data_IF_835358321953
#
_entry.id   IF_835358321953
#
_cell.length_a   1.000
_cell.length_b   1.000
_cell.length_c   1.000
_cell.angle_alpha   90.00
_cell.angle_beta   90.00
_cell.angle_gamma   90.00
#
_symmetry.space_group_name_H-M   'P 1'
#
loop_
_entity.id
_entity.type
_entity.pdbx_description
1 polymer ?
#
# COMPACT_ATOMS: atom_id res chain seq x y z
N UNK A 1 -15.00 -18.65 -3.58
CA UNK A 1 -16.42 -17.22 -4.05
C UNK A 1 -15.70 -16.60 -2.68
N UNK A 2 -15.96 -15.23 -2.71
CA UNK A 2 -15.66 -13.89 -2.34
C UNK A 2 -17.54 -14.02 -1.41
N UNK A 3 -18.04 -13.40 -0.68
CA UNK A 3 -19.27 -13.32 -0.56
C UNK A 3 -19.31 -11.45 0.15
N UNK A 4 -19.90 -10.43 -0.46
CA UNK A 4 -19.93 -8.99 -0.57
C UNK A 4 -21.32 -8.61 0.92
N UNK A 5 -20.69 -8.25 2.27
CA UNK A 5 -22.18 -8.27 2.72
C UNK A 5 -21.82 -5.97 3.07
N UNK A 6 -22.97 -5.52 2.80
CA UNK A 6 -23.25 -4.54 3.57
C UNK A 6 -24.34 -4.10 4.82
N UNK A 7 -23.70 -3.41 5.34
CA UNK A 7 -24.41 -2.95 6.89
C UNK A 7 -25.13 -4.39 7.60
N UNK A 8 -24.36 -5.22 7.31
CA UNK A 8 -24.42 -6.66 7.89
C UNK A 8 -25.57 -7.18 6.55
N UNK A 9 -25.87 -6.87 5.93
CA UNK A 9 -26.46 -7.86 4.85
C UNK A 9 -25.80 -8.26 3.91
N UNK A 10 -26.12 -9.61 3.51
CA UNK A 10 -25.35 -10.35 2.64
C UNK A 10 -26.04 -9.77 1.31
N UNK A 11 -25.06 -9.57 0.00
CA UNK A 11 -25.70 -8.74 -1.47
C UNK A 11 -26.88 -9.50 -1.68
N UNK A 12 -26.12 -11.74 -1.66
CA UNK A 12 -27.00 -12.38 -2.11
C UNK A 12 -28.68 -12.33 -1.35
N UNK A 13 -28.68 -11.85 -0.30
CA UNK A 13 -30.17 -11.60 0.70
C UNK A 13 -30.63 -10.69 0.28
N UNK A 14 -30.14 -9.48 -0.31
CA UNK A 14 -30.98 -8.01 -0.79
C UNK A 14 -31.29 -8.54 -2.41
N UNK A 15 -30.59 -9.27 -3.21
CA UNK A 15 -30.65 -9.83 -4.53
C UNK A 15 -30.69 -11.38 -4.61
N UNK A 16 -31.65 -11.60 -4.08
CA UNK A 16 -31.89 -13.33 -4.07
C UNK A 16 -31.41 -13.98 -5.56
N UNK A 17 -32.42 -13.31 -6.49
CA UNK A 17 -32.56 -13.93 -8.00
C UNK A 17 -31.82 -12.80 -9.05
N UNK A 18 -30.82 -11.50 -8.33
CA UNK A 18 -29.85 -10.69 -9.37
C UNK A 18 -28.68 -11.69 -9.74
N UNK A 19 -28.23 -10.94 -10.63
CA UNK A 19 -27.15 -11.07 -11.15
C UNK A 19 -25.89 -10.09 -10.10
N UNK A 20 -25.02 -10.81 -9.35
CA UNK A 20 -24.56 -9.64 -9.09
C UNK A 20 -22.90 -10.28 -9.34
N UNK A 21 -22.00 -9.15 -9.87
CA UNK A 21 -20.65 -9.13 -10.57
C UNK A 21 -19.83 -9.66 -9.67
N UNK A 22 -18.67 -10.34 -9.96
CA UNK A 22 -17.50 -10.97 -9.38
C UNK A 22 -17.16 -9.41 -8.71
N UNK A 23 -16.74 -9.38 -7.12
CA UNK A 23 -16.46 -8.55 -6.79
C UNK A 23 -14.88 -7.94 -6.68
N UNK A 24 -14.30 -6.81 -7.19
CA UNK A 24 -12.73 -6.28 -7.22
C UNK A 24 -12.60 -5.25 -6.62
N UNK A 25 -11.08 -5.80 -5.64
CA UNK A 25 -11.03 -4.84 -4.55
C UNK A 25 -9.21 -5.07 -4.86
N UNK A 26 -8.94 -3.60 -4.31
CA UNK A 26 -7.60 -3.30 -4.07
C UNK A 26 -7.46 -3.32 -2.31
N UNK A 27 -6.26 -3.16 -2.45
CA UNK A 27 -5.12 -3.16 -1.15
C UNK A 27 -4.62 -2.31 -1.30
N UNK A 28 -3.53 -1.69 -0.41
CA UNK A 28 -2.41 -1.19 -0.18
C UNK A 28 -2.01 -0.84 1.04
N UNK A 29 -0.91 -0.50 1.63
CA UNK A 29 -0.14 -0.65 2.33
C UNK A 29 -1.09 -0.13 3.86
N UNK A 30 -1.34 0.72 3.54
CA UNK A 30 -2.39 1.15 4.51
C UNK A 30 -3.64 0.28 4.97
N UNK A 31 -3.61 -1.07 4.20
CA UNK A 31 -4.84 -1.56 4.61
C UNK A 31 -5.93 -1.57 3.02
N UNK A 32 -7.28 -1.75 3.44
CA UNK A 32 -8.15 -1.64 2.09
C UNK A 32 -8.18 -0.47 1.28
N UNK A 33 -7.94 -0.36 0.04
CA UNK A 33 -8.27 0.83 -0.80
C UNK A 33 -9.17 1.15 -1.35
N UNK A 34 -10.05 0.61 -2.28
CA UNK A 34 -11.32 0.39 -3.22
C UNK A 34 -11.92 -0.53 -3.44
N UNK A 35 -12.92 -1.06 -3.07
CA UNK A 35 -13.83 -2.36 -4.00
C UNK A 35 -14.74 -1.70 -4.70
N UNK A 36 -15.23 -2.44 -5.53
CA UNK A 36 -16.27 -2.03 -6.79
C UNK A 36 -16.90 -3.75 -7.66
N UNK A 37 -18.29 -3.52 -7.63
CA UNK A 37 -19.05 -4.48 -8.18
C UNK A 37 -20.68 -3.98 -8.56
N UNK A 38 -21.06 -4.84 -9.45
CA UNK A 38 -22.06 -4.70 -10.27
C UNK A 38 -23.60 -5.53 -9.68
N UNK A 39 -24.96 -4.36 -9.92
CA UNK A 39 -25.91 -5.63 -9.48
C UNK A 39 -27.08 -5.49 -10.46
N UNK A 40 -27.77 -6.88 -11.14
CA UNK A 40 -29.18 -6.36 -11.56
C UNK A 40 -30.05 -6.59 -11.04
N UNK A 41 -30.46 -4.73 -10.57
CA UNK A 41 -31.27 -4.63 -9.95
C UNK A 41 -33.00 -3.85 -10.63
N UNK A 42 -34.30 -3.80 -10.50
CA UNK A 42 -35.21 -3.12 -10.96
C UNK A 42 -34.93 -1.81 -10.56
N UNK A 43 -35.15 -1.02 -11.59
CA UNK A 43 -35.45 0.78 -11.57
C UNK A 43 -36.17 0.66 -10.51
N UNK A 44 -35.31 1.90 -9.78
CA UNK A 44 -36.24 2.31 -8.66
C UNK A 44 -36.22 1.37 -7.43
N UNK A 45 -35.65 0.44 -7.62
CA UNK A 45 -35.08 -0.21 -6.32
C UNK A 45 -34.70 0.80 -5.25
N UNK A 46 -34.55 0.75 -4.15
CA UNK A 46 -34.01 1.36 -2.87
C UNK A 46 -33.92 0.35 -1.68
N UNK A 47 -32.71 0.13 -0.71
CA UNK A 47 -32.28 -0.52 0.34
C UNK A 47 -31.36 0.46 0.81
N UNK A 48 -31.88 0.47 2.31
CA UNK A 48 -30.77 1.29 3.34
C UNK A 48 -29.02 0.84 3.40
N UNK A 49 -28.85 -0.44 3.36
CA UNK A 49 -27.94 -1.26 3.02
C UNK A 49 -27.06 -0.72 1.35
N UNK A 50 -27.89 0.04 0.10
CA UNK A 50 -27.30 -0.04 -0.54
C UNK A 50 -27.15 1.56 -0.86
N UNK A 51 -27.65 2.35 0.36
CA UNK A 51 -27.43 3.90 0.63
C UNK A 51 -25.51 3.93 0.39
N UNK A 52 -25.12 5.37 0.47
CA UNK A 52 -23.61 5.92 0.84
C UNK A 52 -23.86 5.75 1.55
N UNK A 53 -22.49 5.78 2.25
CA UNK A 53 -22.22 5.72 3.81
C UNK A 53 -22.42 4.31 4.30
N UNK A 54 -22.80 3.31 3.67
CA UNK A 54 -23.30 2.38 4.34
C UNK A 54 -21.62 1.32 4.21
N UNK A 55 -21.56 0.67 5.05
CA UNK A 55 -20.24 0.29 5.87
C UNK A 55 -20.46 -1.74 5.25
N UNK A 56 -18.90 -1.70 4.13
CA UNK A 56 -19.23 -2.89 3.17
C UNK A 56 -18.07 -3.51 3.41
N UNK A 57 -18.33 -4.87 3.30
CA UNK A 57 -17.22 -5.92 3.94
C UNK A 57 -17.20 -7.13 2.89
N UNK A 58 -16.10 -7.67 2.60
CA UNK A 58 -15.83 -8.32 1.99
C UNK A 58 -15.74 -9.66 2.62
N UNK A 59 -15.71 -11.01 2.49
CA UNK A 59 -15.75 -12.29 3.44
C UNK A 59 -15.20 -13.07 1.98
N UNK A 60 -13.89 -13.88 3.04
CA UNK A 60 -13.43 -15.23 2.02
C UNK A 60 -13.79 -16.41 3.06
N UNK A 61 -15.05 -17.13 2.97
CA UNK A 61 -15.90 -17.48 4.11
C UNK A 61 -16.01 -17.00 5.18
N UNK A 62 -15.62 -17.26 6.93
CA UNK A 62 -15.86 -16.54 8.11
C UNK A 62 -14.90 -15.69 7.49
N UNK A 63 -14.17 -15.03 7.51
CA UNK A 63 -12.88 -14.12 7.45
C UNK A 63 -13.22 -12.73 6.83
N UNK A 64 -13.53 -11.93 7.18
CA UNK A 64 -13.26 -10.27 6.43
C UNK A 64 -12.23 -9.90 6.07
N UNK A 65 -11.94 -10.23 4.65
CA UNK A 65 -10.80 -9.64 3.68
C UNK A 65 -10.59 -8.50 3.09
N UNK A 66 -11.59 -7.67 3.58
CA UNK A 66 -11.72 -5.97 3.22
C UNK A 66 -12.95 -5.79 3.61
N UNK A 67 -12.88 -4.00 4.01
CA UNK A 67 -13.77 -3.39 3.98
C UNK A 67 -13.74 -1.93 3.77
N UNK A 68 -14.89 -1.32 3.87
CA UNK A 68 -14.62 -0.25 3.71
C UNK A 68 -16.45 1.02 3.37
N UNK A 69 -16.46 2.25 3.12
CA UNK A 69 -17.84 2.22 2.87
C UNK A 69 -17.83 3.34 1.56
N UNK A 70 -19.46 2.72 1.54
CA UNK A 70 -19.68 2.75 0.30
C UNK A 70 -19.96 4.34 -0.12
N UNK A 71 -19.53 4.53 -1.52
CA UNK A 71 -19.69 5.74 -2.36
C UNK A 71 -21.48 5.48 -2.78
N UNK A 72 -21.32 6.98 -3.12
CA UNK A 72 -23.21 6.98 -4.24
C UNK A 72 -22.91 6.07 -5.14
N UNK A 73 -23.37 5.30 -4.80
CA UNK A 73 -24.16 3.69 -6.40
C UNK A 73 -24.59 4.64 -7.22
N UNK A 74 -23.97 4.45 -8.69
CA UNK A 74 -24.68 4.57 -9.84
C UNK A 74 -25.73 3.76 -10.11
N UNK A 75 -27.11 4.41 -9.66
CA UNK A 75 -28.63 3.84 -9.76
C UNK A 75 -28.82 3.46 -11.30
N UNK A 76 -28.41 4.46 -12.48
CA UNK A 76 -28.54 3.77 -13.58
C UNK A 76 -27.54 2.19 -14.29
N UNK A 77 -26.47 2.57 -14.19
CA UNK A 77 -25.77 1.23 -14.05
C UNK A 77 -25.73 0.22 -13.33
N UNK A 78 -26.20 0.23 -11.64
CA UNK A 78 -26.30 -0.50 -10.74
C UNK A 78 -24.60 -0.90 -10.24
N UNK A 79 -24.01 0.29 -10.58
CA UNK A 79 -22.32 0.08 -10.43
C UNK A 79 -22.27 0.90 -8.95
N UNK A 80 -21.44 -0.17 -7.73
CA UNK A 80 -21.11 0.07 -6.82
C UNK A 80 -20.00 0.03 -6.23
N UNK A 81 -19.19 1.28 -5.64
CA UNK A 81 -18.10 1.55 -5.44
C UNK A 81 -17.74 2.05 -4.09
N UNK A 82 -16.83 1.55 -3.40
CA UNK A 82 -16.53 1.36 -1.48
C UNK A 82 -15.32 2.19 -1.20
N UNK A 83 -15.19 3.31 -0.64
CA UNK A 83 -13.23 3.42 -0.39
C UNK A 83 -13.43 2.96 0.92
N UNK A 84 -12.10 2.04 1.37
CA UNK A 84 -11.02 1.31 1.91
C UNK A 84 -11.17 2.35 3.29
N UNK A 85 -11.56 1.43 4.21
CA UNK A 85 -11.68 2.20 6.09
C UNK A 85 -10.24 3.04 5.98
N UNK A 86 -8.96 2.87 5.82
CA UNK A 86 -7.86 3.65 6.16
C UNK A 86 -8.01 4.83 5.68
N UNK A 87 -9.20 5.62 4.29
CA UNK A 87 -9.20 6.92 3.82
C UNK A 87 -10.11 7.68 4.75
N UNK A 88 -10.82 7.28 5.48
CA UNK A 88 -11.85 7.58 6.50
C UNK A 88 -11.13 8.61 7.49
N UNK A 89 -10.13 8.57 7.74
CA UNK A 89 -8.97 9.20 8.64
C UNK A 89 -8.03 10.11 8.20
N UNK A 90 -9.01 10.60 6.71
CA UNK A 90 -8.49 12.03 6.42
C UNK A 90 -9.94 12.95 6.23
N UNK A 91 -10.74 12.48 6.84
CA UNK A 91 -11.63 12.84 7.05
C UNK A 91 -11.83 13.48 8.79
N UNK A 92 -11.17 12.85 9.44
CA UNK A 92 -11.12 13.21 10.78
C UNK A 92 -9.74 13.95 11.34
N UNK A 93 -10.64 15.21 11.66
CA UNK A 93 -9.00 16.32 12.25
C UNK A 93 -8.64 15.46 13.79
N UNK A 94 -7.87 15.24 13.69
CA UNK A 94 -6.68 15.16 14.87
C UNK A 94 -6.63 16.56 15.59
N UNK A 95 -7.74 16.62 16.24
CA UNK A 95 -8.12 18.03 16.88
C UNK A 95 -7.51 17.92 18.54
N UNK A 96 -6.36 18.72 18.88
CA UNK A 96 -6.20 18.79 20.16
C UNK A 96 -5.49 20.22 20.36
N UNK A 97 -6.09 21.15 20.99
CA UNK A 97 -5.35 22.80 21.75
C UNK A 97 -4.44 22.21 22.67
N UNK A 98 -3.55 20.57 23.12
CA UNK A 98 -3.12 21.10 24.38
C UNK A 98 -2.09 19.88 23.90
N UNK A 99 -0.89 20.14 24.04
CA UNK A 99 0.12 19.53 23.76
C UNK A 99 0.72 17.99 24.35
N UNK A 100 -0.04 17.79 25.10
CA UNK A 100 0.11 16.94 26.27
C UNK A 100 -0.69 15.82 25.72
N UNK A 101 -1.32 15.81 24.39
CA UNK A 101 -2.15 14.88 23.55
C UNK A 101 -1.22 14.31 23.46
N UNK A 102 -1.49 12.85 23.11
CA UNK A 102 -0.55 11.79 22.16
C UNK A 102 -1.42 11.29 21.27
N UNK A 103 -1.05 10.53 20.58
CA UNK A 103 -1.73 10.20 19.40
C UNK A 103 -2.53 9.06 19.29
N UNK A 104 -2.93 8.30 20.80
CA UNK A 104 -3.76 7.30 21.43
C UNK A 104 -4.78 8.20 21.54
N UNK A 105 -4.61 9.61 21.88
CA UNK A 105 -6.09 10.07 22.40
C UNK A 105 -6.48 10.44 21.30
N UNK A 106 -5.78 11.02 20.30
CA UNK A 106 -6.62 11.45 19.00
C UNK A 106 -7.33 10.15 18.22
N UNK A 107 -6.71 9.38 17.55
CA UNK A 107 -7.77 8.16 17.50
C UNK A 107 -8.94 7.97 18.09
N UNK A 108 -8.73 8.01 19.78
CA UNK A 108 -10.10 7.50 20.17
C UNK A 108 -11.01 8.61 20.36
N UNK A 109 -10.10 9.98 20.20
CA UNK A 109 -11.56 11.28 19.89
C UNK A 109 -12.10 10.82 19.11
N UNK A 110 -11.30 10.77 17.75
CA UNK A 110 -12.00 10.57 16.20
C UNK A 110 -12.78 8.83 16.46
N UNK A 111 -12.66 7.84 17.02
CA UNK A 111 -13.16 6.94 16.70
C UNK A 111 -14.68 8.02 17.83
N UNK A 112 -14.64 8.23 18.68
CA UNK A 112 -16.08 9.30 19.65
C UNK A 112 -16.28 10.23 18.88
N UNK A 113 -15.99 10.22 17.78
CA UNK A 113 -16.98 11.32 16.73
C UNK A 113 -17.70 10.27 15.32
N UNK A 114 -17.41 8.88 15.63
CA UNK A 114 -17.97 7.96 14.56
C UNK A 114 -16.88 7.64 13.57
N UNK A 115 -15.98 7.64 14.17
CA UNK A 115 -14.97 6.77 12.68
C UNK A 115 -14.91 5.62 13.10
N UNK A 116 -15.24 4.32 12.28
CA UNK A 116 -15.44 3.20 12.11
C UNK A 116 -14.35 2.10 12.38
N UNK A 117 -13.56 3.18 13.44
CA UNK A 117 -11.70 2.68 13.59
C UNK A 117 -12.12 1.66 15.10
N UNK A 118 -10.96 1.26 15.18
CA UNK A 118 -10.92 0.32 16.41
C UNK A 118 -9.35 -0.10 16.70
N UNK A 119 -9.12 0.58 18.45
CA UNK A 119 -7.73 0.80 18.93
C UNK A 119 -7.47 -0.61 19.97
N UNK A 120 -7.70 -1.95 19.76
CA UNK A 120 -7.26 -2.60 20.80
C UNK A 120 -6.22 -2.49 21.55
N UNK A 121 -4.64 -1.86 21.26
CA UNK A 121 -3.83 -2.16 21.85
C UNK A 121 -3.07 -0.50 21.44
N UNK A 122 -2.58 0.40 22.53
CA UNK A 122 -1.72 1.13 22.82
C UNK A 122 -0.59 1.34 21.53
N UNK A 123 -1.00 2.57 20.57
CA UNK A 123 0.37 2.30 19.25
C UNK A 123 1.60 3.20 19.89
N UNK A 124 1.23 4.46 20.86
CA UNK A 124 2.41 5.22 21.17
C UNK A 124 1.47 6.43 22.87
N UNK A 125 2.66 6.64 23.45
CA UNK A 125 2.20 7.59 24.40
C UNK A 125 3.13 8.70 24.33
N UNK A 126 4.18 8.63 23.75
CA UNK A 126 5.14 10.04 23.70
C UNK A 126 4.90 11.17 22.29
N UNK A 127 4.55 10.63 21.73
CA UNK A 127 3.86 11.29 20.53
C UNK A 127 2.99 12.47 20.34
N UNK A 128 2.99 14.12 20.69
CA UNK A 128 2.04 15.02 20.69
C UNK A 128 1.86 15.16 18.94
N UNK A 129 0.49 15.63 19.21
CA UNK A 129 0.15 15.79 17.82
C UNK A 129 0.02 17.18 18.10
N UNK A 130 -0.35 17.75 16.84
CA UNK A 130 0.02 19.22 16.94
C UNK A 130 -1.31 19.74 15.13
N UNK A 131 -1.71 19.57 14.40
CA UNK A 131 -2.39 19.89 14.26
C UNK A 131 -3.02 18.82 12.65
N UNK A 132 -4.05 18.58 11.93
CA UNK A 132 -4.16 18.10 10.96
C UNK A 132 -5.00 16.66 11.22
N UNK A 133 -5.61 16.03 9.80
CA UNK A 133 -5.95 14.55 9.76
C UNK A 133 -5.47 13.15 10.33
N UNK A 134 -6.45 12.73 11.04
CA UNK A 134 -5.67 11.97 11.94
C UNK A 134 -4.97 10.52 11.08
N UNK A 135 -5.09 10.92 9.46
CA UNK A 135 -4.11 10.22 8.66
C UNK A 135 -3.24 10.80 8.61
N UNK A 136 -2.60 12.22 8.74
CA UNK A 136 -1.53 12.83 8.50
C UNK A 136 -0.51 12.96 10.08
N UNK A 137 -1.52 12.61 11.13
CA UNK A 137 -0.74 12.29 12.49
C UNK A 137 0.08 11.36 12.68
N UNK A 138 -0.94 10.30 11.95
CA UNK A 138 -0.39 8.65 12.03
C UNK A 138 0.76 8.82 10.97
N UNK A 139 0.89 9.67 9.63
CA UNK A 139 1.72 9.47 8.69
C UNK A 139 3.51 10.09 9.62
N UNK A 140 3.26 11.35 10.62
CA UNK A 140 4.22 11.92 10.99
C UNK A 140 4.68 11.22 12.14
N UNK A 141 3.95 10.38 13.01
CA UNK A 141 4.01 9.15 14.26
C UNK A 141 5.36 8.40 13.26
N UNK A 142 4.72 7.95 12.22
CA UNK A 142 5.70 6.57 11.32
C UNK A 142 6.83 7.44 10.89
N UNK A 143 7.04 8.09 10.66
CA UNK A 143 8.03 9.02 9.94
C UNK A 143 8.76 9.67 11.28
N UNK A 144 8.70 9.45 12.25
CA UNK A 144 9.47 9.75 13.56
C UNK A 144 9.97 8.21 14.04
N UNK A 145 9.16 7.20 13.39
CA UNK A 145 9.53 5.81 14.65
C UNK A 145 10.11 4.72 13.39
N UNK A 146 10.08 5.21 12.06
CA UNK A 146 10.50 4.10 11.07
C UNK A 146 9.43 3.51 10.57
N UNK A 147 8.72 3.57 11.18
CA UNK A 147 7.47 1.95 11.13
C UNK A 147 6.18 2.37 10.02
N UNK A 148 5.84 1.67 9.53
CA UNK A 148 4.24 2.26 8.90
C UNK A 148 3.01 1.88 9.74
N UNK A 149 1.68 2.50 8.98
CA UNK A 149 0.44 2.13 10.18
C UNK A 149 -0.62 1.72 8.92
N UNK A 150 -1.64 0.78 9.66
CA UNK A 150 -3.15 0.19 8.12
C UNK A 150 -3.58 0.47 9.63
N UNK A 151 -5.06 0.45 8.62
CA UNK A 151 -6.51 -0.38 8.77
C UNK A 151 -6.83 -1.32 9.00
N UNK A 152 -6.64 -2.74 9.67
CA UNK A 152 -7.04 -3.90 8.98
C UNK A 152 -8.55 -4.12 8.38
N UNK A 153 -8.91 -4.71 7.75
CA UNK A 153 -10.33 -5.29 7.34
C UNK A 153 -11.46 -5.58 8.48
N UNK A 154 -10.98 -5.83 9.91
CA UNK A 154 -11.72 -5.61 10.99
C UNK A 154 -11.61 -4.28 11.49
N UNK A 155 -11.05 -3.19 10.63
CA UNK A 155 -11.23 -1.33 11.26
C UNK A 155 -10.19 -1.72 12.32
N UNK A 156 -9.36 -2.16 12.51
CA UNK A 156 -8.12 -2.15 13.68
C UNK A 156 -7.33 -1.23 13.24
N UNK A 157 -6.48 -0.11 13.71
CA UNK A 157 -5.28 0.73 13.71
C UNK A 157 -4.29 -0.18 13.93
N UNK A 158 -3.18 -0.82 13.45
CA UNK A 158 -1.78 -1.24 13.63
C UNK A 158 -0.80 -0.28 13.51
N UNK A 159 0.63 -0.32 14.07
CA UNK A 159 1.69 -0.08 13.73
C UNK A 159 2.39 -0.90 13.58
N UNK A 160 3.11 -1.15 12.45
CA UNK A 160 4.28 -2.50 12.12
C UNK A 160 5.83 -1.85 11.03
N UNK A 161 6.56 -2.69 11.08
CA UNK A 161 7.78 -2.61 10.52
C UNK A 161 7.63 -3.56 9.23
N UNK A 162 8.13 -2.51 8.20
CA UNK A 162 8.42 -3.53 7.00
C UNK A 162 8.65 -4.66 6.85
N UNK A 163 8.50 -5.84 6.30
CA UNK A 163 8.93 -6.89 6.13
C UNK A 163 10.38 -7.41 6.08
N UNK A 164 10.71 -8.06 6.92
CA UNK A 164 12.77 -8.74 6.56
C UNK A 164 12.50 -9.78 5.55
N UNK A 165 11.64 -10.53 5.89
CA UNK A 165 11.73 -12.08 5.56
C UNK A 165 10.66 -11.72 3.86
N UNK A 166 11.29 -13.30 3.28
CA UNK A 166 10.55 -13.15 1.81
C UNK A 166 9.24 -14.30 2.12
N UNK A 167 7.85 -13.83 2.31
CA UNK A 167 6.36 -14.52 2.50
C UNK A 167 6.10 -15.48 0.90
N UNK A 168 7.00 -14.83 -0.13
CA UNK A 168 6.51 -15.36 -1.65
C UNK A 168 7.45 -15.49 -2.81
N UNK A 169 7.42 -16.53 -3.65
CA UNK A 169 8.56 -16.21 -4.41
C UNK A 169 7.47 -16.49 -5.57
N UNK A 170 8.21 -15.27 -6.74
CA UNK A 170 7.27 -15.67 -7.91
C UNK A 170 8.59 -16.52 -8.97
N UNK A 171 7.85 -17.18 -9.78
CA UNK A 171 8.53 -18.06 -10.78
C UNK A 171 9.56 -17.64 -11.63
N UNK A 172 10.66 -18.02 -11.89
CA UNK A 172 11.67 -17.74 -13.11
C UNK A 172 11.31 -17.74 -14.73
N UNK A 173 10.38 -17.59 -15.06
CA UNK A 173 9.34 -17.73 -16.26
C UNK A 173 8.33 -16.13 -15.96
N UNK A 174 8.17 -15.28 -15.31
CA UNK A 174 7.60 -14.15 -14.84
C UNK A 174 8.52 -13.12 -15.23
N UNK A 175 8.66 -12.65 -16.44
CA UNK A 175 9.72 -11.25 -16.11
C UNK A 175 9.93 -10.27 -15.88
N UNK A 176 11.26 -10.00 -15.08
CA UNK A 176 11.56 -8.89 -13.88
C UNK A 176 11.14 -7.46 -14.28
N UNK A 177 10.25 -7.48 -13.07
CA UNK A 177 9.76 -5.59 -13.55
C UNK A 177 11.14 -4.88 -13.62
N UNK A 178 10.83 -3.73 -14.67
CA UNK A 178 12.45 -2.67 -14.62
C UNK A 178 12.06 -1.92 -13.36
N UNK A 179 13.51 -1.69 -12.89
CA UNK A 179 13.57 -0.69 -12.20
C UNK A 179 13.74 0.90 -12.39
N UNK A 180 13.36 1.42 -11.87
CA UNK A 180 13.32 3.17 -12.02
C UNK A 180 14.72 3.83 -10.89
N UNK A 181 15.63 3.77 -11.74
CA UNK A 181 16.84 4.04 -11.07
C UNK A 181 16.80 6.02 -10.87
N UNK A 182 15.64 6.64 -10.75
CA UNK A 182 15.68 7.57 -10.61
C UNK A 182 15.06 8.36 -9.29
N UNK A 183 14.27 7.07 -8.15
CA UNK A 183 14.04 7.35 -6.84
C UNK A 183 14.51 6.69 -6.02
N UNK A 184 15.81 6.61 -6.44
CA UNK A 184 17.14 5.91 -5.63
C UNK A 184 17.53 6.88 -5.16
N UNK A 185 18.12 6.66 -3.76
CA UNK A 185 18.99 7.89 -3.12
C UNK A 185 20.02 6.65 -1.84
N UNK A 186 21.03 7.06 -1.84
CA UNK A 186 21.96 6.61 -1.26
C UNK A 186 22.20 7.68 0.08
N UNK A 187 21.82 8.81 -0.14
CA UNK A 187 22.25 10.27 1.12
C UNK A 187 20.84 11.01 1.17
N UNK A 188 20.06 11.23 2.16
CA UNK A 188 19.18 12.23 2.72
C UNK A 188 19.97 13.04 3.14
N UNK A 189 19.16 14.33 2.47
CA UNK A 189 19.89 15.41 3.31
C UNK A 189 18.38 16.47 3.64
N UNK A 190 18.22 16.21 5.18
CA UNK A 190 17.38 16.13 5.77
C UNK A 190 17.09 17.93 6.29
N UNK A 191 16.22 18.04 5.95
CA UNK A 191 16.06 19.98 6.71
C UNK A 191 14.76 19.81 7.91
N UNK A 192 15.09 20.00 8.89
CA UNK A 192 14.20 19.96 10.38
C UNK A 192 13.89 21.89 10.35
N UNK A 193 12.94 21.65 11.32
CA UNK A 193 12.19 22.76 11.88
C UNK A 193 13.66 23.50 12.74
N UNK A 194 14.39 22.96 13.69
CA UNK A 194 15.81 22.77 14.68
C UNK A 194 16.86 22.69 13.96
N UNK A 195 16.93 22.57 12.54
CA UNK A 195 18.76 22.19 11.39
C UNK A 195 18.49 20.97 10.67
N UNK A 196 19.65 21.23 10.20
CA UNK A 196 19.81 20.33 8.72
C UNK A 196 20.94 19.37 9.33
N UNK A 197 20.58 17.63 9.21
CA UNK A 197 21.41 16.63 8.61
C UNK A 197 21.49 15.87 7.60
N UNK A 198 22.36 14.85 7.48
CA UNK A 198 22.37 13.97 6.81
C UNK A 198 22.55 12.49 6.75
N UNK A 199 22.25 11.45 6.32
CA UNK A 199 22.38 10.29 6.64
C UNK A 199 23.16 9.38 5.18
N UNK A 200 23.57 8.70 5.27
CA UNK A 200 23.71 7.82 3.70
C UNK A 200 24.06 6.12 4.45
N UNK A 201 23.73 5.08 3.55
CA UNK A 201 23.88 4.09 3.08
C UNK A 201 25.05 3.25 2.61
N UNK A 202 26.02 2.94 3.13
CA UNK A 202 27.35 2.87 2.40
C UNK A 202 26.70 1.53 1.33
N UNK A 203 26.04 0.96 2.06
CA UNK A 203 26.16 -0.77 1.02
C UNK A 203 25.02 -0.43 0.02
N UNK A 204 24.10 0.41 0.44
CA UNK A 204 23.25 0.80 -0.81
C UNK A 204 24.42 1.42 -2.02
N UNK A 205 25.15 2.64 -1.20
CA UNK A 205 26.00 3.26 -2.62
C UNK A 205 27.17 2.21 -3.05
N UNK A 206 27.59 1.00 -2.65
CA UNK A 206 28.67 -0.20 -3.00
C UNK A 206 27.77 -0.55 -4.15
N UNK A 207 26.27 -0.79 -4.04
CA UNK A 207 25.75 -1.59 -5.12
C UNK A 207 25.20 -1.04 -6.33
N UNK A 208 24.51 -0.02 -5.65
CA UNK A 208 23.83 1.14 -6.98
C UNK A 208 24.61 2.40 -7.08
N UNK A 209 25.59 3.22 -6.62
CA UNK A 209 26.36 3.59 -6.96
C UNK A 209 25.63 5.29 -5.85
N UNK A 210 26.56 6.09 -5.33
CA UNK A 210 26.54 6.99 -4.87
C UNK A 210 25.06 8.15 -5.11
N UNK A 211 24.04 8.74 -4.53
CA UNK A 211 23.32 9.67 -4.72
C UNK A 211 22.37 10.51 -4.02
N UNK A 212 22.03 11.72 -3.50
CA UNK A 212 21.74 12.66 -2.87
C UNK A 212 20.29 13.19 -3.11
N UNK A 213 19.25 12.81 -1.90
CA UNK A 213 18.39 13.51 -2.15
C UNK A 213 17.72 14.30 -0.86
N UNK A 214 17.30 15.89 -0.99
CA UNK A 214 17.33 16.45 0.04
C UNK A 214 15.68 16.33 0.38
N UNK A 215 15.38 16.34 1.71
CA UNK A 215 14.29 16.03 2.08
C UNK A 215 13.33 17.29 3.20
N UNK A 216 12.81 17.41 3.10
CA UNK A 216 12.28 18.52 3.97
C UNK A 216 10.81 18.19 4.95
N UNK A 217 11.27 18.26 6.35
CA UNK A 217 10.50 18.06 7.49
C UNK A 217 10.29 19.47 8.22
N UNK A 218 10.48 20.26 7.92
CA UNK A 218 10.52 21.51 8.81
C UNK A 218 9.15 21.65 8.83
N UNK A 219 8.03 21.95 8.13
CA UNK A 219 6.75 22.03 8.38
C UNK A 219 6.24 20.51 9.15
N UNK A 220 6.67 19.36 9.75
CA UNK A 220 6.25 18.81 10.88
C UNK A 220 6.92 19.25 12.24
N UNK A 221 7.50 20.11 12.81
CA UNK A 221 7.70 20.45 13.93
C UNK A 221 8.64 19.36 14.65
N UNK A 222 9.21 18.72 13.84
CA UNK A 222 10.21 17.38 14.34
C UNK A 222 11.28 17.99 14.50
N UNK A 223 12.16 17.82 15.57
CA UNK A 223 13.81 17.79 15.86
C UNK A 223 14.70 17.42 15.20
N UNK A 224 15.77 17.81 14.85
CA UNK A 224 16.54 16.96 14.13
C UNK A 224 17.42 15.91 14.97
N UNK A 225 17.31 14.68 13.99
CA UNK A 225 17.58 13.12 14.12
C UNK A 225 18.06 12.13 12.97
N UNK A 226 19.48 11.81 13.08
CA UNK A 226 20.16 10.86 12.70
C UNK A 226 19.26 9.48 12.68
N UNK A 227 18.22 9.33 13.49
CA UNK A 227 17.78 7.88 13.52
C UNK A 227 16.40 8.00 12.73
N UNK A 228 15.84 9.69 12.35
CA UNK A 228 14.50 9.74 11.67
C UNK A 228 15.05 9.44 9.99
N UNK A 229 15.99 10.16 9.89
CA UNK A 229 16.94 10.09 8.43
C UNK A 229 17.43 8.26 8.06
N UNK A 230 18.07 7.58 8.64
CA UNK A 230 18.06 5.93 8.54
C UNK A 230 16.87 5.52 8.42
N UNK A 231 15.65 6.21 9.13
CA UNK A 231 14.42 5.38 9.07
C UNK A 231 13.86 5.31 7.81
N UNK A 232 13.35 6.99 7.29
CA UNK A 232 13.42 6.88 6.14
C UNK A 232 13.92 6.59 4.71
N UNK A 233 15.58 7.12 5.18
CA UNK A 233 16.52 5.87 4.14
C UNK A 233 16.02 4.39 3.90
N UNK A 234 16.08 3.50 4.78
CA UNK A 234 16.00 2.52 4.74
C UNK A 234 14.38 2.07 4.29
N UNK A 235 13.28 2.62 4.82
CA UNK A 235 11.96 2.64 4.15
C UNK A 235 11.40 3.27 2.68
N UNK A 236 12.30 4.33 2.04
CA UNK A 236 11.80 4.48 1.38
C UNK A 236 12.79 5.23 -0.17
N UNK A 237 13.94 5.05 0.37
CA UNK A 237 15.12 5.67 -0.66
C UNK A 237 16.18 4.76 -0.79
N UNK A 238 16.55 4.00 -0.36
CA UNK A 238 17.96 3.20 -0.16
C UNK A 238 18.03 1.87 -1.41
N UNK A 239 17.01 1.67 -2.24
CA UNK A 239 16.49 0.89 -3.25
C UNK A 239 15.84 1.58 -4.60
N UNK A 240 16.31 1.32 -5.60
CA UNK A 240 15.69 1.33 -7.03
C UNK A 240 13.80 1.67 -6.63
N UNK A 241 13.62 2.25 -7.37
CA UNK A 241 11.87 2.38 -7.36
C UNK A 241 11.90 1.31 -8.56
N UNK A 242 10.08 1.12 -8.76
CA UNK A 242 9.90 0.00 -9.81
C UNK A 242 9.11 1.24 -10.72
N UNK A 243 9.23 0.23 -12.27
CA UNK A 243 8.32 1.38 -13.06
C UNK A 243 7.07 0.57 -13.54
N UNK A 244 6.58 -0.53 -12.57
CA UNK A 244 5.34 -0.94 -13.07
C UNK A 244 5.18 -2.07 -12.31
N UNK A 245 3.76 -2.79 -11.90
CA UNK A 245 3.65 -3.98 -11.31
C UNK A 245 3.87 -5.40 -11.98
N UNK A 246 3.74 -6.44 -11.37
CA UNK A 246 3.29 -7.65 -11.56
C UNK A 246 2.17 -8.42 -11.94
N UNK A 247 1.93 -9.00 -12.84
CA UNK A 247 0.58 -10.00 -13.01
C UNK A 247 0.56 -11.33 -12.63
N UNK A 248 0.62 -11.84 -12.04
CA UNK A 248 0.77 -13.64 -11.52
C UNK A 248 -0.20 -14.05 -11.46
N UNK A 249 -0.12 -15.71 -12.03
CA UNK A 249 -1.20 -16.48 -11.80
C UNK A 249 -0.90 -17.40 -10.33
N UNK A 250 -1.94 -17.81 -10.07
CA UNK A 250 -2.11 -18.57 -8.96
C UNK A 250 -0.66 -20.00 -8.97
N UNK A 251 -0.14 -20.21 -9.76
CA UNK A 251 0.82 -21.28 -10.04
C UNK A 251 1.87 -20.41 -10.29
N UNK A 252 2.10 -19.50 -10.31
CA UNK A 252 3.44 -18.88 -10.64
C UNK A 252 4.11 -18.01 -9.27
N UNK A 253 2.76 -17.25 -8.41
CA UNK A 253 3.36 -16.86 -7.01
C UNK A 253 2.90 -18.04 -5.77
N UNK A 254 3.88 -18.86 -5.38
CA UNK A 254 4.27 -19.63 -4.20
C UNK A 254 5.04 -19.10 -2.72
N UNK A 255 4.41 -19.85 -1.94
CA UNK A 255 5.58 -19.53 -0.59
C UNK A 255 6.80 -19.92 -1.10
N UNK A 256 7.88 -20.04 -0.35
CA UNK A 256 8.95 -19.91 -0.39
C UNK A 256 9.41 -22.58 -0.40
N UNK A 257 7.90 -22.38 0.20
CA UNK A 257 8.02 -24.44 -0.13
C UNK A 257 7.27 -24.68 -0.89
N UNK A 258 6.80 -23.69 -2.32
CA UNK A 258 6.25 -24.12 -3.40
C UNK A 258 4.64 -24.12 -3.57
N UNK A 259 4.08 -23.87 -2.12
CA UNK A 259 2.74 -23.85 -2.02
C UNK A 259 1.87 -22.54 -2.57
N UNK A 260 1.18 -22.88 -3.26
CA UNK A 260 0.30 -21.84 -3.92
C UNK A 260 -0.65 -20.70 -3.36
N UNK A 261 -0.67 -19.95 -3.05
CA UNK A 261 -1.57 -18.81 -2.25
C UNK A 261 -3.15 -19.03 -3.26
N UNK A 262 -3.79 -18.83 -2.02
CA UNK A 262 -5.18 -17.86 -2.19
C UNK A 262 -4.88 -16.51 -1.96
N UNK A 263 -5.84 -15.94 -3.36
CA UNK A 263 -5.29 -14.47 -3.73
C UNK A 263 -5.78 -13.59 -2.56
N UNK A 264 -6.78 -14.24 -1.92
CA UNK A 264 -7.49 -13.01 -0.56
C UNK A 264 -6.19 -13.24 0.50
N UNK A 265 -5.16 -14.29 0.59
CA UNK A 265 -4.55 -13.78 1.64
C UNK A 265 -3.19 -13.29 1.21
N UNK A 266 -2.73 -12.98 -0.24
CA UNK A 266 -2.02 -11.71 -0.80
C UNK A 266 -2.35 -10.50 -0.19
N UNK A 267 -1.41 -9.90 1.05
CA UNK A 267 -1.60 -8.63 1.58
C UNK A 267 -0.59 -7.43 0.88
N UNK A 268 -1.33 -6.30 1.10
CA UNK A 268 -0.01 -5.36 0.75
C UNK A 268 0.14 -4.42 2.15
N UNK A 269 1.47 -4.36 2.18
CA UNK A 269 2.46 -3.83 3.17
C UNK A 269 3.17 -4.40 4.13
N UNK A 270 2.90 -5.95 4.41
CA UNK A 270 2.67 -6.54 5.19
C UNK A 270 3.96 -7.78 4.68
N UNK A 271 3.90 -7.89 3.44
CA UNK A 271 4.72 -9.15 2.50
C UNK A 271 5.62 -8.48 1.59
N UNK A 272 6.37 -9.26 1.66
CA UNK A 272 7.77 -9.46 0.79
C UNK A 272 7.43 -10.52 -0.30
N UNK A 273 8.21 -10.10 -1.58
CA UNK A 273 7.85 -10.66 -2.53
C UNK A 273 9.53 -11.36 -2.96
N UNK A 274 10.35 -12.28 -3.46
CA UNK A 274 11.18 -12.22 -4.03
C UNK A 274 10.90 -12.90 -5.69
N UNK A 275 11.38 -12.58 -6.82
CA UNK A 275 11.65 -12.19 -7.94
C UNK A 275 12.36 -12.87 -8.55
N UNK A 276 12.02 -14.12 -9.22
CA UNK A 276 13.36 -15.05 -9.92
C UNK A 276 13.96 -14.78 -11.37
N UNK A 277 13.30 -13.67 -11.72
CA UNK A 277 13.58 -13.07 -13.14
C UNK A 277 13.85 -14.29 -14.17
N UNK A 278 14.34 -13.81 -15.20
CA UNK A 278 14.60 -14.93 -16.06
C UNK A 278 15.60 -16.06 -16.23
N UNK A 279 15.23 -17.16 -16.61
CA UNK A 279 16.21 -18.06 -16.49
C UNK A 279 17.92 -18.13 -17.28
N UNK A 280 18.68 -18.03 -16.90
CA UNK A 280 19.80 -18.07 -17.66
C UNK A 280 20.11 -18.86 -18.34
N UNK A 281 21.11 -19.26 -19.55
CA UNK A 281 21.28 -20.61 -21.04
C UNK A 281 21.70 -21.89 -19.74
N UNK A 282 21.81 -21.83 -18.34
CA UNK A 282 22.27 -22.90 -17.90
C UNK A 282 21.35 -23.40 -16.72
N UNK A 283 20.42 -22.68 -17.03
CA UNK A 283 18.63 -22.97 -16.28
C UNK A 283 18.80 -22.38 -14.50
N UNK A 284 19.75 -21.60 -14.10
CA UNK A 284 20.00 -20.95 -12.74
C UNK A 284 18.94 -19.25 -13.58
N UNK A 285 18.27 -18.71 -12.07
CA UNK A 285 17.93 -17.81 -12.68
C UNK A 285 18.99 -16.95 -12.38
N UNK A 286 18.56 -15.52 -13.61
CA UNK A 286 19.19 -14.60 -13.85
C UNK A 286 20.20 -13.59 -13.37
N UNK A 287 19.44 -13.04 -11.51
CA UNK A 287 20.35 -12.84 -11.29
C UNK A 287 19.33 -13.09 -9.62
N UNK A 288 20.35 -13.24 -8.24
CA UNK A 288 20.09 -13.25 -7.49
C UNK A 288 18.42 -13.08 -6.46
N UNK A 289 17.50 -13.77 -7.01
CA UNK A 289 16.45 -12.29 -7.18
C UNK A 289 16.22 -11.20 -6.76
N UNK A 290 15.59 -10.31 -7.07
CA UNK A 290 15.42 -8.77 -6.56
C UNK A 290 14.25 -9.37 -5.88
N UNK A 291 13.83 -8.70 -4.37
CA UNK A 291 13.07 -8.71 -3.33
C UNK A 291 12.60 -7.18 -3.39
N UNK A 292 11.37 -7.27 -2.63
CA UNK A 292 10.64 -6.31 -3.20
C UNK A 292 9.24 -6.31 -2.29
N UNK A 293 8.84 -5.04 -1.48
CA UNK A 293 7.08 -4.95 -0.72
C UNK A 293 6.19 -5.05 -1.32
N UNK A 294 5.02 -5.83 -1.30
CA UNK A 294 4.03 -5.41 -2.36
C UNK A 294 3.12 -4.41 -1.49
N UNK A 295 3.51 -3.17 -2.06
CA UNK A 295 2.62 -2.24 -1.94
C UNK A 295 1.74 -1.54 -2.16
N UNK A 296 1.18 -2.31 -3.28
CA UNK A 296 -0.33 -2.54 -3.57
C UNK A 296 -1.11 -4.34 -3.79
N UNK A 297 -2.24 -4.51 -4.16
CA UNK A 297 -2.94 -5.34 -4.62
C UNK A 297 -3.80 -4.73 -5.65
N UNK A 298 -4.62 -5.58 -7.04
CA UNK A 298 -5.61 -5.80 -7.07
C UNK A 298 -6.29 -7.45 -7.64
N UNK A 299 -7.99 -7.58 -7.06
CA UNK A 299 -7.45 -9.12 -7.31
C UNK A 299 -9.72 -8.86 -7.53
N UNK A 300 -10.35 -9.59 -8.62
CA UNK A 300 -10.73 -10.00 -9.04
C UNK A 300 -11.59 -11.15 -8.69
N UNK A 301 -12.62 -11.68 -7.80
CA UNK A 301 -13.22 -12.80 -7.38
C UNK A 301 -13.20 -13.64 -8.85
N UNK A 302 -12.52 -14.72 -8.90
CA UNK A 302 -12.89 -15.77 -10.15
C UNK A 302 -11.81 -15.47 -11.44
N UNK A 303 -11.18 -14.32 -11.35
CA UNK A 303 -10.23 -14.07 -12.05
C UNK A 303 -8.63 -14.82 -12.38
N UNK A 304 -8.07 -15.48 -11.64
CA UNK A 304 -6.92 -16.74 -12.19
C UNK A 304 -5.75 -15.83 -11.72
N UNK A 305 -6.12 -14.53 -11.43
CA UNK A 305 -4.78 -14.06 -11.60
C UNK A 305 -4.82 -12.53 -10.82
N UNK A 306 -3.69 -12.57 -9.73
CA UNK A 306 -3.20 -11.02 -9.25
C UNK A 306 -2.48 -10.01 -9.69
N UNK A 307 -3.05 -8.75 -9.45
CA UNK A 307 -1.83 -7.61 -9.92
C UNK A 307 -0.98 -7.48 -8.48
N UNK A 308 0.20 -7.08 -8.59
CA UNK A 308 0.82 -6.70 -7.54
C UNK A 308 1.63 -5.66 -7.78
N UNK A 309 1.73 -4.46 -7.15
CA UNK A 309 2.27 -3.65 -7.27
C UNK A 309 3.49 -3.19 -6.15
N UNK A 310 4.31 -2.68 -6.67
CA UNK A 310 5.56 -2.83 -5.30
C UNK A 310 5.58 -1.65 -4.94
N UNK A 311 5.96 -1.17 -3.53
CA UNK A 311 5.93 -0.58 -2.85
C UNK A 311 7.46 0.89 -3.25
N UNK A 312 7.06 2.62 -3.49
CA UNK A 312 7.98 3.25 -4.18
C UNK A 312 7.59 2.74 -5.66
N UNK A 313 6.74 1.89 -6.28
CA UNK A 313 6.51 2.08 -7.71
C UNK A 313 6.31 3.65 -8.32
N UNK A 314 6.89 4.19 -9.36
CA UNK A 314 7.16 5.82 -9.80
C UNK A 314 5.84 5.46 -11.24
N UNK A 315 4.82 5.84 -11.13
CA UNK A 315 4.17 5.76 -12.62
C UNK A 315 5.18 6.83 -14.05
N UNK A 316 6.29 6.05 -14.75
CA UNK A 316 6.74 6.52 -15.81
C UNK A 316 5.75 6.08 -16.84
N UNK A 317 5.31 7.18 -17.78
CA UNK A 317 4.60 7.35 -18.95
C UNK A 317 5.92 6.32 -19.79
N UNK A 318 5.29 5.82 -20.95
CA UNK A 318 6.45 5.00 -22.01
C UNK A 318 7.33 6.54 -22.85
N UNK A 319 6.82 7.96 -23.15
CA UNK A 319 7.29 8.50 -24.05
C UNK A 319 9.03 8.92 -22.55
N UNK A 320 8.49 9.06 -21.10
CA UNK A 320 10.13 9.14 -20.18
C UNK A 320 10.99 7.53 -20.70
N UNK A 321 10.34 6.75 -20.60
CA UNK A 321 11.30 5.77 -20.94
C UNK A 321 11.70 5.55 -22.05
N UNK A 322 11.30 5.71 -22.96
CA UNK A 322 11.76 5.96 -24.21
C UNK A 322 12.93 7.07 -24.67
N UNK A 323 12.76 8.12 -23.96
CA UNK A 323 13.62 9.37 -23.93
C UNK A 323 15.25 8.64 -22.70
N UNK A 324 15.07 8.34 -21.68
CA UNK A 324 15.75 7.43 -21.23
C UNK A 324 16.67 6.55 -21.62
N UNK A 325 16.12 6.01 -22.17
CA UNK A 325 16.66 4.95 -23.18
C UNK A 325 17.89 5.33 -24.62
N UNK A 326 16.96 6.46 -24.83
CA UNK A 326 17.98 7.23 -26.46
C UNK A 326 18.89 8.03 -25.14
N UNK A 327 18.88 8.62 -24.20
CA UNK A 327 20.02 8.83 -23.47
C UNK A 327 21.13 8.24 -23.07
N UNK A 328 21.00 6.49 -22.42
CA UNK A 328 21.45 6.08 -22.09
C UNK A 328 22.21 5.42 -22.86
N UNK A 329 21.57 5.23 -24.62
CA UNK A 329 22.90 4.65 -25.79
C UNK A 329 23.91 5.94 -25.84
N UNK A 330 23.12 7.10 -26.00
CA UNK A 330 24.61 8.21 -26.59
C UNK A 330 25.37 8.12 -25.39
N UNK A 331 25.28 7.81 -24.19
CA UNK A 331 26.33 7.98 -23.03
C UNK A 331 27.55 6.73 -23.39
N UNK A 332 26.84 5.55 -24.00
CA UNK A 332 27.41 4.55 -24.27
C UNK A 332 28.43 5.25 -25.52
N UNK A 333 27.64 5.47 -26.54
CA UNK A 333 28.28 5.88 -27.76
C UNK A 333 29.60 6.96 -27.45
N UNK A 334 29.22 8.20 -26.89
CA UNK A 334 30.16 9.24 -25.54
C UNK A 334 31.50 8.04 -24.94
N UNK A 335 31.44 7.17 -24.91
CA UNK A 335 32.14 6.34 -24.05
C UNK A 335 32.85 5.18 -24.82
N UNK A 336 33.02 4.65 -26.05
CA UNK A 336 33.63 4.36 -27.02
C UNK A 336 33.72 4.67 -28.29
N UNK A 337 34.15 6.24 -28.23
CA UNK A 337 34.97 7.13 -29.03
C UNK A 337 35.98 7.91 -28.16
#
# INVERSE_FOLDING_TARGET
>A
MLTVKSDGYPLHSIVPNGAISPVSYTTAMRGPLAAEWDMGLPVGFTHPALEQGALVKVYAGPLCVWSGVMAEPDRNAWHFTADGLHRLGEKFDACFTDASKTIDDAIDAAIGRGLPWTRPFSISTTFTVTSGSISNALDAYCASTGQQWRVTPDGQVLVYDLPTEVDWAISPEVPAMPTADDDYASTLIITYSSGRTSVTDDAAAERWGPREEPVDLSSLGLSASETIGDALLANRKARPAFTDGVEVTRARLTTPGGVPPEFWQVAAGTQRVRHHGTLTSDGAPSLGGLEWVIGATSYTDGAGTIALTPLGRLARTQAEVVAQQAARLAQMEAKTA
#
